data_IF_711970351883
#
_entry.id   IF_711970351883
#
_cell.length_a   1.000
_cell.length_b   1.000
_cell.length_c   1.000
_cell.angle_alpha   90.00
_cell.angle_beta   90.00
_cell.angle_gamma   90.00
#
_symmetry.space_group_name_H-M   'P 1'
#
loop_
_entity.id
_entity.type
_entity.pdbx_description
1 polymer ?
#
# COMPACT_ATOMS: atom_id res chain seq x y z
N UNK A 1 -2.48 1.28 10.03
CA UNK A 1 -3.88 1.02 8.67
C UNK A 1 -4.66 2.57 10.20
N UNK A 2 -4.77 2.35 10.99
CA UNK A 2 -5.90 3.46 11.47
C UNK A 2 -5.50 4.89 11.49
N UNK A 3 -4.10 5.88 11.90
CA UNK A 3 -3.89 6.97 12.06
C UNK A 3 -4.14 6.93 10.45
N UNK A 4 -3.78 6.28 9.35
CA UNK A 4 -4.42 6.31 8.07
C UNK A 4 -5.19 6.87 7.34
N UNK A 5 -6.25 5.97 7.86
CA UNK A 5 -7.78 6.25 7.68
C UNK A 5 -8.23 7.23 8.36
N UNK A 6 -7.54 7.89 9.68
CA UNK A 6 -7.97 9.01 10.35
C UNK A 6 -7.38 10.13 9.43
N UNK A 7 -6.34 10.40 8.75
CA UNK A 7 -5.46 10.96 8.30
C UNK A 7 -6.26 11.28 7.06
N UNK A 8 -6.40 10.50 6.03
CA UNK A 8 -7.13 10.95 4.91
C UNK A 8 -8.50 10.99 4.98
N UNK A 9 -9.03 10.56 5.61
CA UNK A 9 -10.84 10.95 6.11
C UNK A 9 -10.67 12.32 6.73
N UNK A 10 -9.66 12.87 7.28
CA UNK A 10 -9.46 14.68 7.65
C UNK A 10 -8.94 15.33 6.70
N UNK A 11 -8.16 14.83 5.78
CA UNK A 11 -7.48 15.88 4.68
C UNK A 11 -8.88 15.65 3.17
N UNK A 12 -9.52 14.48 3.35
CA UNK A 12 -10.95 14.40 2.16
C UNK A 12 -11.90 15.59 2.95
N UNK A 13 -12.09 15.19 4.09
CA UNK A 13 -12.58 16.74 4.62
C UNK A 13 -12.35 17.98 4.68
N UNK A 14 -11.28 18.27 4.33
CA UNK A 14 -10.70 19.96 4.74
C UNK A 14 -10.64 20.19 3.13
N UNK A 15 -10.40 19.23 2.48
CA UNK A 15 -9.80 19.70 0.77
C UNK A 15 -10.85 19.29 -0.29
N UNK A 16 -11.47 18.23 0.09
CA UNK A 16 -12.04 17.59 -1.11
C UNK A 16 -11.03 17.14 -1.99
N UNK A 17 -10.33 16.63 -2.36
CA UNK A 17 -8.96 16.15 -3.48
C UNK A 17 -10.36 15.37 -4.28
N UNK A 18 -9.53 15.73 -5.59
CA UNK A 18 -10.12 14.73 -7.06
C UNK A 18 -9.36 13.25 -6.67
N UNK A 19 -8.21 13.54 -6.17
CA UNK A 19 -7.17 12.31 -6.43
C UNK A 19 -6.33 12.24 -4.90
N UNK A 20 -6.21 10.95 -4.59
CA UNK A 20 -5.43 10.67 -3.92
C UNK A 20 -3.99 10.25 -3.95
N UNK A 21 -2.63 10.36 -4.07
CA UNK A 21 -1.58 9.97 -4.10
C UNK A 21 -0.82 9.88 -2.60
N UNK A 22 -0.41 7.96 -2.59
CA UNK A 22 0.30 7.55 -1.06
C UNK A 22 1.53 7.20 -2.27
N UNK A 23 2.45 7.77 -1.41
CA UNK A 23 3.48 7.16 -1.54
C UNK A 23 4.51 6.86 0.10
N UNK A 24 4.74 5.74 0.01
CA UNK A 24 5.53 5.21 1.18
C UNK A 24 6.94 4.13 0.77
N UNK A 25 7.24 3.34 2.03
CA UNK A 25 8.23 2.18 1.50
C UNK A 25 7.88 0.63 1.66
N UNK A 26 8.02 -0.06 1.10
CA UNK A 26 7.69 -1.44 1.21
C UNK A 26 8.71 -2.54 1.49
N UNK A 27 8.44 -3.64 1.93
CA UNK A 27 9.19 -4.75 2.18
C UNK A 27 8.87 -5.78 0.73
N UNK A 28 9.75 -6.54 0.00
CA UNK A 28 9.29 -7.00 -1.29
C UNK A 28 9.20 -8.43 -0.83
N UNK A 29 8.25 -9.24 -1.20
CA UNK A 29 8.06 -10.80 -1.24
C UNK A 29 8.62 -11.27 -1.80
N UNK A 30 9.28 -10.89 -3.24
CA UNK A 30 9.73 -11.09 -4.39
C UNK A 30 11.16 -10.56 -4.83
N UNK A 31 12.15 -10.78 -4.77
CA UNK A 31 13.30 -10.90 -4.76
C UNK A 31 14.02 -10.09 -5.96
N UNK A 32 12.73 -10.32 -7.12
CA UNK A 32 12.62 -9.34 -8.43
C UNK A 32 12.09 -8.05 -9.02
N UNK A 33 11.63 -7.83 -7.56
CA UNK A 33 10.92 -6.20 -7.36
C UNK A 33 11.95 -5.48 -6.57
N UNK A 34 11.69 -4.23 -7.28
CA UNK A 34 13.05 -3.34 -6.48
C UNK A 34 12.39 -1.91 -7.33
N UNK A 35 13.23 -0.97 -6.39
CA UNK A 35 12.92 1.08 -6.90
C UNK A 35 11.74 1.14 -6.49
N UNK A 36 11.10 1.97 -7.42
CA UNK A 36 9.84 2.74 -6.89
C UNK A 36 8.47 1.59 -7.74
N UNK A 37 7.87 1.73 -7.65
CA UNK A 37 6.67 0.84 -8.20
C UNK A 37 5.33 1.25 -8.39
N UNK A 38 4.18 0.87 -9.05
CA UNK A 38 2.96 1.26 -8.73
C UNK A 38 2.25 -0.29 -8.30
N UNK A 39 1.71 0.33 -7.38
CA UNK A 39 0.56 -0.84 -6.91
C UNK A 39 -1.09 -0.36 -6.86
N UNK A 40 -1.64 -1.55 -7.29
CA UNK A 40 -2.90 -1.64 -8.13
C UNK A 40 -3.61 -2.47 -7.27
N UNK A 41 -3.19 -3.33 -6.66
CA UNK A 41 -4.33 -4.40 -5.71
C UNK A 41 -3.61 -4.65 -4.53
N UNK A 42 -4.47 -3.99 -3.70
CA UNK A 42 -4.84 -4.26 -2.34
C UNK A 42 -5.77 -5.26 -1.39
N UNK A 43 -4.41 -5.49 -0.32
CA UNK A 43 -4.83 -7.12 0.34
C UNK A 43 -4.76 -6.61 2.11
N UNK A 44 -6.30 -6.72 2.86
CA UNK A 44 -5.70 -6.66 4.27
C UNK A 44 -5.15 -7.89 4.99
N UNK A 45 -4.09 -8.05 4.15
CA UNK A 45 -3.22 -9.33 4.85
C UNK A 45 -3.31 -9.91 6.31
N UNK A 46 -3.47 -9.39 7.49
CA UNK A 46 -3.77 -9.52 8.50
C UNK A 46 -5.47 -9.75 9.52
N UNK A 47 -5.71 -9.53 8.48
CA UNK A 47 -7.10 -9.32 9.18
C UNK A 47 -7.65 -11.56 8.16
N UNK A 48 -7.54 -12.36 9.35
CA UNK A 48 -7.98 -13.39 9.66
C UNK A 48 -9.35 -13.87 10.62
N UNK A 49 -10.00 -14.10 9.55
CA UNK A 49 -11.65 -14.28 10.12
C UNK A 49 -12.46 -16.16 9.48
N UNK A 50 -11.05 -16.78 9.55
CA UNK A 50 -10.91 -18.25 8.39
C UNK A 50 -12.13 -18.92 9.65
N UNK A 51 -12.10 -18.99 10.79
CA UNK A 51 -12.81 -19.53 11.51
C UNK A 51 -14.49 -19.04 11.91
N UNK A 52 -14.47 -18.49 10.96
CA UNK A 52 -16.53 -17.84 11.00
C UNK A 52 -16.63 -18.31 9.31
N UNK A 53 -15.55 -18.93 8.72
CA UNK A 53 -15.83 -19.17 7.28
C UNK A 53 -15.52 -17.77 6.21
N UNK A 54 -15.33 -17.15 6.58
CA UNK A 54 -14.61 -15.94 5.44
C UNK A 54 -13.11 -16.83 4.64
N UNK A 55 -12.69 -15.96 3.90
CA UNK A 55 -11.54 -15.82 2.77
C UNK A 55 -10.17 -15.07 3.88
N UNK A 56 -9.34 -15.78 3.87
CA UNK A 56 -7.66 -14.62 4.33
C UNK A 56 -8.15 -13.35 3.87
N UNK A 57 -7.97 -12.60 4.59
CA UNK A 57 -8.13 -10.74 4.08
C UNK A 57 -9.38 -10.00 4.00
N UNK A 58 -9.93 -11.10 4.00
CA UNK A 58 -12.21 -10.68 3.75
C UNK A 58 -11.95 -10.28 4.87
N UNK A 59 -12.56 -8.97 4.84
CA UNK A 59 -13.33 -8.35 6.41
C UNK A 59 -14.94 -9.09 6.11
N UNK A 60 -15.49 -9.54 7.04
CA UNK A 60 -16.62 -10.06 7.58
C UNK A 60 -17.92 -9.10 6.89
N UNK A 61 -18.54 -9.88 6.00
CA UNK A 61 -19.93 -9.20 5.36
C UNK A 61 -19.30 -8.02 4.18
N UNK A 62 -17.98 -7.91 4.12
CA UNK A 62 -17.50 -7.05 2.83
C UNK A 62 -18.19 -8.30 1.18
N UNK A 63 -17.92 -7.56 0.57
CA UNK A 63 -17.43 -8.67 -0.96
C UNK A 63 -16.07 -8.37 -1.09
N UNK A 64 -15.80 -9.54 -1.43
CA UNK A 64 -14.62 -9.44 -1.84
C UNK A 64 -13.56 -9.74 -1.01
N UNK A 65 -12.08 -10.00 -0.62
CA UNK A 65 -10.79 -9.85 -0.24
C UNK A 65 -9.74 -9.08 -1.03
N UNK A 66 -9.80 -8.60 -1.35
CA UNK A 66 -9.12 -7.25 -2.31
C UNK A 66 -9.79 -6.21 -2.91
N UNK A 67 -9.32 -5.05 -3.07
CA UNK A 67 -9.58 -4.18 -3.70
C UNK A 67 -8.31 -3.90 -4.82
N UNK A 68 -8.82 -3.63 -6.17
CA UNK A 68 -8.25 -3.62 -7.50
C UNK A 68 -8.74 -2.16 -8.33
N UNK A 69 -7.52 -1.45 -8.44
CA UNK A 69 -8.01 -0.13 -9.60
C UNK A 69 -7.64 -0.65 -10.97
N UNK A 70 -8.41 -0.14 -11.80
CA UNK A 70 -8.97 -0.43 -13.11
C UNK A 70 -7.18 -0.55 -13.80
N UNK A 71 -6.34 -0.88 -13.54
CA UNK A 71 -4.86 -0.81 -13.90
C UNK A 71 -4.17 -2.06 -13.71
N UNK A 72 -3.42 -2.73 -14.74
CA UNK A 72 -2.22 -3.86 -14.34
C UNK A 72 -1.02 -3.11 -13.09
N UNK A 73 -0.39 -3.35 -12.16
CA UNK A 73 0.12 -3.57 -11.45
C UNK A 73 0.65 -4.38 -10.52
N UNK A 74 1.71 -4.14 -8.98
CA UNK A 74 1.47 -4.92 -8.20
C UNK A 74 1.15 -4.87 -7.26
N UNK A 75 0.73 -6.30 -6.73
CA UNK A 75 -0.26 -6.01 -5.12
C UNK A 75 0.46 -6.21 -3.47
N UNK A 76 0.13 -5.52 -2.78
CA UNK A 76 0.70 -5.37 -1.85
C UNK A 76 -0.50 -5.74 -0.49
N UNK A 77 0.54 -6.79 0.43
CA UNK A 77 -0.30 -7.02 1.68
C UNK A 77 -0.20 -5.79 2.55
N UNK A 78 -1.40 -5.34 3.08
CA UNK A 78 -0.99 -4.24 4.41
C UNK A 78 -1.87 -4.98 5.40
N UNK A 79 -0.85 -5.03 6.55
CA UNK A 79 -0.69 -4.94 8.00
C UNK A 79 -0.20 -4.42 9.16
N UNK A 80 -0.55 -4.42 10.46
CA UNK A 80 -0.32 -3.52 11.71
C UNK A 80 1.15 -4.24 11.85
N UNK A 81 1.63 -5.10 11.56
CA UNK A 81 2.91 -6.08 11.79
C UNK A 81 4.16 -6.00 11.05
N UNK A 82 5.59 -5.78 11.36
CA UNK A 82 6.42 -5.65 10.56
C UNK A 82 7.05 -6.62 9.75
N UNK A 83 6.82 -7.20 8.65
CA UNK A 83 7.36 -8.55 8.14
C UNK A 83 8.88 -8.95 8.12
N UNK A 84 9.06 -9.92 8.43
CA UNK A 84 10.34 -10.73 9.09
C UNK A 84 10.44 -12.17 7.85
N UNK A 85 9.53 -12.07 8.01
CA UNK A 85 9.12 -13.74 7.64
C UNK A 85 7.68 -13.77 6.56
N UNK A 86 8.01 -14.55 5.41
CA UNK A 86 6.47 -14.70 4.80
C UNK A 86 5.01 -15.02 5.40
N UNK A 87 4.21 -14.41 5.01
CA UNK A 87 2.74 -14.35 5.54
C UNK A 87 2.11 -15.13 5.04
N UNK A 88 1.15 -15.35 5.71
CA UNK A 88 0.16 -16.61 5.05
C UNK A 88 -0.65 -16.14 3.55
N UNK A 89 -1.04 -14.93 4.21
CA UNK A 89 -1.23 -14.37 2.44
C UNK A 89 -0.26 -13.65 1.54
N UNK A 90 0.12 -14.33 0.39
CA UNK A 90 1.44 -14.04 -0.20
C UNK A 90 0.69 -12.77 -1.34
N UNK A 91 1.41 -11.69 -1.43
CA UNK A 91 1.59 -10.74 -2.24
C UNK A 91 2.69 -10.26 -3.08
N UNK A 92 2.97 -9.14 -3.86
CA UNK A 92 3.92 -9.22 -4.02
C UNK A 92 4.77 -8.64 -2.89
N UNK A 93 3.75 -7.68 -2.35
CA UNK A 93 5.12 -6.24 -1.58
C UNK A 93 4.00 -6.29 0.09
N UNK A 94 4.26 -6.15 0.81
CA UNK A 94 4.16 -5.67 2.22
C UNK A 94 4.19 -4.41 2.83
N UNK A 95 3.35 -4.02 3.16
CA UNK A 95 3.30 -2.33 3.54
C UNK A 95 2.30 -2.72 5.23
N UNK A 96 2.08 -1.46 5.50
CA UNK A 96 1.26 -0.74 7.01
C UNK A 96 0.27 -0.35 6.71
N UNK A 97 0.05 0.79 5.63
CA UNK A 97 -1.09 1.81 5.72
C UNK A 97 -1.89 1.14 4.40
N UNK A 98 -1.24 1.20 3.12
CA UNK A 98 -1.90 1.27 1.57
C UNK A 98 -3.60 0.33 1.35
N UNK A 99 -3.68 -0.50 2.42
CA UNK A 99 -4.91 -0.76 2.48
C UNK A 99 -6.16 0.53 3.02
N UNK A 100 -5.64 0.97 3.34
CA UNK A 100 -6.77 1.97 4.31
C UNK A 100 -6.83 3.10 3.43
N UNK A 101 -6.00 3.55 2.51
CA UNK A 101 -6.13 4.65 1.63
C UNK A 101 -6.84 3.68 0.44
N UNK A 102 -6.80 2.59 -0.21
CA UNK A 102 -7.65 1.97 -0.97
C UNK A 102 -9.03 1.63 -0.41
N UNK A 103 -9.02 1.82 0.72
CA UNK A 103 -10.84 1.08 0.94
C UNK A 103 -11.44 2.70 1.49
N UNK A 104 -10.07 3.48 1.30
CA UNK A 104 -11.14 4.80 1.87
C UNK A 104 -11.49 5.59 0.51
N UNK A 105 -10.81 5.19 -0.37
CA UNK A 105 -10.93 5.86 -1.54
C UNK A 105 -11.98 4.85 -2.68
N UNK A 106 -11.78 3.50 -2.83
CA UNK A 106 -12.95 2.75 -2.85
C UNK A 106 -14.68 2.97 -2.44
N UNK A 107 -14.67 3.57 -1.24
CA UNK A 107 -15.69 3.65 -0.41
C UNK A 107 -16.40 4.73 -0.82
N UNK A 108 -15.35 6.20 -1.29
CA UNK A 108 -15.96 7.27 -1.40
C UNK A 108 -15.86 7.62 -3.28
N UNK A 109 -15.40 6.63 -3.90
CA UNK A 109 -15.22 6.52 -5.51
C UNK A 109 -14.56 7.68 -6.00
N UNK A 110 -12.96 7.55 -5.54
CA UNK A 110 -12.18 8.72 -5.60
C UNK A 110 -10.84 7.96 -6.31
N UNK A 111 -9.96 8.60 -7.04
CA UNK A 111 -8.79 8.18 -8.15
C UNK A 111 -7.82 8.09 -6.76
N UNK A 112 -6.82 7.07 -6.96
CA UNK A 112 -5.92 6.46 -5.63
C UNK A 112 -5.02 6.41 -6.81
N UNK A 113 -3.52 7.07 -6.68
CA UNK A 113 -2.54 7.18 -7.12
C UNK A 113 -1.51 6.12 -6.18
N UNK A 114 -1.13 4.63 -5.60
CA UNK A 114 -0.07 4.27 -4.90
C UNK A 114 1.27 4.13 -5.08
N UNK A 115 2.23 4.67 -4.74
CA UNK A 115 3.99 4.53 -5.23
C UNK A 115 4.19 3.59 -3.79
N UNK A 116 5.29 3.09 -3.83
CA UNK A 116 6.04 2.04 -3.19
C UNK A 116 7.34 1.90 -3.61
N UNK A 117 8.32 2.73 -2.75
CA UNK A 117 9.68 2.24 -3.09
C UNK A 117 10.15 0.93 -2.36
N UNK A 118 10.67 0.50 -2.40
CA UNK A 118 11.59 -1.07 -1.89
C UNK A 118 12.47 -0.97 -1.28
N UNK A 119 12.26 -0.54 -0.02
CA UNK A 119 13.32 -0.51 1.02
C UNK A 119 13.69 -2.10 1.73
N UNK A 120 13.34 -3.27 1.49
CA UNK A 120 13.84 -4.72 2.12
C UNK A 120 13.10 -5.42 1.32
N UNK A 121 13.51 -6.51 1.41
CA UNK A 121 13.35 -7.83 1.44
C UNK A 121 12.57 -9.00 2.51
N UNK A 122 11.39 -8.00 3.07
CA UNK A 122 10.53 -8.69 4.07
C UNK A 122 11.13 -9.69 4.89
N UNK A 123 12.73 -9.80 4.99
CA UNK A 123 13.38 -10.69 5.89
C UNK A 123 13.96 -10.25 7.27
N UNK A 124 15.39 -10.63 7.95
CA UNK A 124 15.64 -10.46 9.34
C UNK A 124 16.57 -8.92 9.22
N UNK A 125 16.92 -8.73 7.77
CA UNK A 125 17.79 -6.90 7.77
C UNK A 125 17.06 -6.34 7.35
N UNK A 126 15.42 -6.35 7.45
CA UNK A 126 14.71 -5.35 6.78
C UNK A 126 14.31 -4.41 7.81
N UNK A 127 15.04 -3.94 8.99
CA UNK A 127 15.05 -2.88 9.68
C UNK A 127 16.22 -2.02 9.12
N UNK A 128 17.29 -2.46 9.42
CA UNK A 128 18.69 -1.87 8.65
C UNK A 128 18.36 -1.06 7.03
N UNK A 129 17.72 -2.54 6.43
CA UNK A 129 17.63 -1.73 5.30
C UNK A 129 16.75 -0.45 4.47
N UNK A 130 15.54 -0.74 5.47
CA UNK A 130 14.84 0.48 5.32
C UNK A 130 15.11 1.53 5.82
N UNK A 131 16.23 1.88 6.91
CA UNK A 131 16.21 2.93 7.60
C UNK A 131 17.50 3.59 6.81
N UNK A 132 18.44 2.94 6.00
CA UNK A 132 18.88 3.39 4.10
C UNK A 132 18.67 3.84 3.06
N UNK A 133 17.05 3.12 2.81
CA UNK A 133 16.74 2.97 2.05
C UNK A 133 15.41 4.64 1.64
N UNK A 134 14.74 4.80 3.07
CA UNK A 134 13.91 5.46 3.08
C UNK A 134 13.93 6.96 2.07
N UNK A 135 15.22 7.91 2.40
CA UNK A 135 15.48 9.19 2.21
C UNK A 135 16.02 8.59 0.36
N UNK A 136 16.73 7.58 -0.54
CA UNK A 136 16.33 7.36 -1.30
C UNK A 136 15.01 7.34 -2.01
N UNK A 137 14.34 6.41 -1.39
CA UNK A 137 13.06 6.53 -2.56
C UNK A 137 12.35 8.20 -2.14
N UNK A 138 12.53 8.97 -1.11
CA UNK A 138 11.49 9.96 -1.38
C UNK A 138 12.41 10.74 -2.36
N UNK A 139 13.62 10.64 -2.61
CA UNK A 139 13.96 11.80 -4.29
C UNK A 139 13.62 10.77 -5.16
N UNK A 140 13.68 9.68 -5.48
CA UNK A 140 12.94 9.25 -6.62
C UNK A 140 11.78 9.26 -6.84
N UNK A 141 11.07 9.36 -5.99
CA UNK A 141 9.49 9.72 -6.17
C UNK A 141 9.22 11.29 -6.28
N UNK A 142 9.64 11.72 -5.89
CA UNK A 142 10.08 13.26 -6.01
C UNK A 142 10.08 13.52 -7.46
N UNK A 143 11.31 12.87 -8.25
CA UNK A 143 11.75 12.94 -9.26
C UNK A 143 10.87 12.67 -10.26
N UNK A 144 10.46 11.29 -10.15
CA UNK A 144 9.18 10.89 -11.23
C UNK A 144 8.02 11.55 -10.83
N UNK A 145 7.71 12.09 -9.70
CA UNK A 145 5.92 12.90 -9.69
C UNK A 145 6.01 14.01 -10.31
N UNK A 146 7.60 14.60 -9.77
CA UNK A 146 6.99 15.82 -10.78
C UNK A 146 7.42 16.35 -12.58
N UNK A 147 8.08 14.40 -12.90
CA UNK A 147 8.30 15.03 -14.25
C UNK A 147 6.80 14.11 -15.00
N UNK A 148 6.22 13.50 -14.39
CA UNK A 148 5.15 12.74 -14.74
C UNK A 148 3.70 13.64 -14.95
N UNK A 149 3.96 14.62 -13.62
CA UNK A 149 2.48 15.34 -13.35
C UNK A 149 2.90 16.49 -13.42
N UNK A 150 4.06 17.33 -14.43
CA UNK A 150 4.13 18.77 -14.32
C UNK A 150 3.43 19.57 -15.45
N UNK A 151 2.52 19.90 -14.93
CA UNK A 151 1.22 20.16 -15.88
C UNK A 151 -0.23 20.37 -15.29
N UNK A 152 -0.46 18.91 -14.45
CA UNK A 152 -1.54 19.24 -13.89
C UNK A 152 -2.25 20.42 -13.03
N UNK A 153 -2.86 21.26 -13.46
CA UNK A 153 -3.48 22.04 -12.95
C UNK A 153 -4.50 22.06 -12.39
#
# INVERSE_FOLDING_TARGET
KINASFAISKSYSDYKPKYIVNYGTAGSLNKNISGLIEVTKFYQRDMDVRGLGFELGQTPFEKGFFIQLNKNGYSCGTGDSFVMTSPDLITDIVDMEAYSYAKFCDINELNLFCFKFISDNADNDAGKDWSKAFKKGAKEFSHFFLKKYEGIK
#
